data_IF_359582131695
#
_entry.id   IF_359582131695
#
_cell.length_a   1.000
_cell.length_b   1.000
_cell.length_c   1.000
_cell.angle_alpha   90.00
_cell.angle_beta   90.00
_cell.angle_gamma   90.00
#
_symmetry.space_group_name_H-M   'P 1'
#
loop_
_entity.id
_entity.type
_entity.pdbx_description
1 polymer ?
#
# COMPACT_ATOMS: atom_id res chain seq x y z
N UNK A 1 4.21 -13.60 -6.31
CA UNK A 1 3.08 -13.01 -7.38
C UNK A 1 2.60 -12.00 -7.00
N UNK A 2 2.29 -10.90 -5.79
CA UNK A 2 2.23 -9.25 -5.36
C UNK A 2 3.52 -8.94 -4.94
N UNK A 3 4.05 -9.41 -4.21
CA UNK A 3 5.88 -8.96 -3.45
C UNK A 3 6.79 -9.33 -4.82
N UNK A 4 6.69 -10.65 -5.61
CA UNK A 4 7.58 -10.47 -6.86
C UNK A 4 7.05 -9.20 -7.78
N UNK A 5 6.08 -9.26 -7.53
CA UNK A 5 5.36 -8.22 -9.09
C UNK A 5 6.01 -6.39 -8.28
N UNK A 6 5.63 -6.49 -7.15
CA UNK A 6 5.73 -4.93 -6.26
C UNK A 6 7.31 -4.59 -6.32
N UNK A 7 8.07 -5.45 -5.87
CA UNK A 7 9.80 -5.39 -5.69
C UNK A 7 10.40 -5.48 -7.39
N UNK A 8 9.80 -5.99 -8.70
CA UNK A 8 9.77 -5.71 -9.86
C UNK A 8 9.20 -4.88 -10.50
N UNK A 9 8.36 -4.03 -10.09
CA UNK A 9 8.11 -2.93 -10.80
C UNK A 9 8.81 -1.65 -11.03
N UNK A 10 9.70 -1.46 -10.13
CA UNK A 10 10.66 -0.41 -9.50
C UNK A 10 11.68 -0.60 -9.14
N UNK A 11 12.94 -0.05 -9.73
CA UNK A 11 14.49 -0.22 -9.00
C UNK A 11 14.45 0.78 -7.55
N UNK A 12 13.45 1.55 -7.54
CA UNK A 12 13.62 2.20 -6.00
C UNK A 12 12.89 1.67 -5.06
N UNK A 13 11.39 0.68 -5.67
CA UNK A 13 11.11 -0.29 -4.36
C UNK A 13 12.17 -1.18 -4.08
N UNK A 14 12.59 -1.74 -4.87
CA UNK A 14 13.79 -2.89 -4.96
C UNK A 14 14.21 -2.00 -3.58
N UNK A 15 15.23 -1.33 -3.54
CA UNK A 15 15.97 -0.89 -2.72
C UNK A 15 15.54 -1.03 -1.22
N UNK A 16 13.78 -0.52 -1.29
CA UNK A 16 13.22 -0.32 -0.19
C UNK A 16 13.90 -1.96 0.74
N UNK A 17 13.13 -3.03 0.17
CA UNK A 17 13.19 -3.80 0.24
C UNK A 17 14.52 -4.96 0.62
N UNK A 18 15.56 -3.95 -0.28
CA UNK A 18 17.19 -5.25 -0.45
C UNK A 18 17.24 -5.55 1.18
N UNK A 19 17.33 -4.78 2.28
CA UNK A 19 17.97 -5.60 3.35
C UNK A 19 17.02 -6.21 3.97
N UNK A 20 16.20 -6.31 3.78
CA UNK A 20 15.02 -7.15 4.83
C UNK A 20 14.95 -8.47 4.38
N UNK A 21 14.95 -9.75 5.27
CA UNK A 21 14.55 -10.88 4.53
C UNK A 21 13.27 -11.60 4.14
N UNK A 22 12.67 -12.07 3.42
CA UNK A 22 11.72 -12.16 1.92
C UNK A 22 10.43 -12.23 3.19
N UNK A 23 10.64 -13.06 4.07
CA UNK A 23 9.49 -13.41 5.36
C UNK A 23 9.19 -12.38 5.57
N UNK A 24 9.85 -11.34 5.92
CA UNK A 24 9.33 -9.65 6.28
C UNK A 24 8.60 -9.26 5.19
N UNK A 25 9.32 -8.99 4.23
CA UNK A 25 8.31 -8.60 3.30
C UNK A 25 7.32 -8.90 2.94
N UNK A 26 7.00 -10.20 2.89
CA UNK A 26 5.42 -10.72 2.97
C UNK A 26 4.24 -10.25 4.14
N UNK A 27 5.27 -10.04 5.12
CA UNK A 27 4.27 -9.64 6.57
C UNK A 27 4.12 -8.18 6.25
N UNK A 28 4.61 -7.65 5.96
CA UNK A 28 4.73 -5.87 5.43
C UNK A 28 3.90 -5.71 4.80
N UNK A 29 3.57 -5.91 3.51
CA UNK A 29 2.75 -6.81 2.67
C UNK A 29 1.39 -6.56 2.96
N UNK A 30 1.44 -7.61 3.74
CA UNK A 30 0.04 -8.00 3.72
C UNK A 30 -0.58 -7.28 5.04
N UNK A 31 0.20 -6.97 5.62
CA UNK A 31 -0.44 -5.65 6.89
C UNK A 31 -0.87 -4.30 6.27
N UNK A 32 -0.13 -4.06 5.30
CA UNK A 32 -0.15 -3.01 4.54
C UNK A 32 -1.81 -2.97 3.93
N UNK A 33 -1.92 -4.28 3.66
CA UNK A 33 -3.47 -4.21 2.97
C UNK A 33 -4.26 -4.19 4.06
N UNK A 34 -4.22 -5.09 4.72
CA UNK A 34 -5.31 -4.84 6.03
C UNK A 34 -5.33 -3.74 6.85
N UNK A 35 -4.46 -2.65 6.66
CA UNK A 35 -4.35 -1.17 7.25
C UNK A 35 -5.33 -0.44 6.44
N UNK A 36 -5.61 -1.07 5.02
CA UNK A 36 -6.11 0.15 3.98
C UNK A 36 -7.19 -0.49 4.31
N UNK A 37 -7.72 -1.76 3.95
CA UNK A 37 -8.89 -2.18 4.43
C UNK A 37 -9.63 -1.41 5.90
N UNK A 38 -8.75 -1.66 6.72
CA UNK A 38 -9.34 -1.39 8.13
C UNK A 38 -10.09 0.28 8.12
N UNK A 39 -9.10 0.88 7.30
CA UNK A 39 -9.09 2.59 7.26
C UNK A 39 -10.30 2.94 5.93
N UNK A 40 -10.32 2.10 5.32
CA UNK A 40 -11.68 2.68 4.53
C UNK A 40 -13.23 2.20 5.13
N UNK A 41 -13.21 1.33 5.93
CA UNK A 41 -14.17 0.76 7.18
C UNK A 41 -14.23 2.40 7.92
N UNK A 42 -13.50 2.92 8.09
CA UNK A 42 -13.66 4.14 9.06
C UNK A 42 -13.56 3.78 10.43
N UNK A 43 -12.61 2.40 10.87
CA UNK A 43 -12.76 1.92 12.35
C UNK A 43 -12.02 3.21 13.03
N UNK A 44 -12.24 3.71 14.14
CA UNK A 44 -11.27 4.92 14.91
C UNK A 44 -10.02 4.64 14.71
N UNK A 45 -9.70 3.20 15.59
CA UNK A 45 -8.13 2.77 15.83
C UNK A 45 -7.71 2.14 14.69
N UNK A 46 -8.35 2.05 13.11
CA UNK A 46 -7.58 2.62 12.09
C UNK A 46 -7.47 3.47 11.34
N UNK A 47 -7.76 4.58 11.46
CA UNK A 47 -7.46 6.32 11.18
C UNK A 47 -6.35 6.33 12.16
N UNK A 48 -5.83 5.98 13.41
CA UNK A 48 -4.88 6.26 14.03
C UNK A 48 -3.41 5.47 13.59
N UNK A 49 -4.24 4.39 13.13
CA UNK A 49 -2.34 3.20 12.65
C UNK A 49 -2.44 3.85 11.24
N UNK A 50 -2.81 4.19 10.45
CA UNK A 50 -2.84 4.78 9.29
C UNK A 50 -2.01 6.38 9.29
N UNK A 51 -2.63 7.16 10.04
CA UNK A 51 -1.57 8.25 10.40
C UNK A 51 0.23 7.56 10.82
N UNK A 52 0.41 6.67 11.76
CA UNK A 52 1.55 6.12 12.12
C UNK A 52 2.41 5.59 10.71
N UNK A 53 1.18 4.25 10.05
CA UNK A 53 1.78 4.19 8.73
C UNK A 53 2.56 5.33 7.98
N UNK A 54 1.72 6.87 7.17
CA UNK A 54 1.98 7.66 7.16
C UNK A 54 3.20 8.47 7.71
N UNK A 55 3.47 8.58 8.85
CA UNK A 55 4.75 8.57 9.59
C UNK A 55 6.32 8.12 9.44
N UNK A 56 5.63 6.92 8.80
CA UNK A 56 6.89 6.10 9.11
C UNK A 56 7.04 6.28 6.76
N UNK A 57 5.90 5.93 6.09
CA UNK A 57 7.08 5.92 4.74
C UNK A 57 6.67 8.05 4.48
N UNK A 58 6.40 8.65 4.57
CA UNK A 58 6.78 9.95 4.49
C UNK A 58 8.14 10.24 5.26
N UNK A 59 8.52 11.86 4.94
CA UNK A 59 10.13 12.28 4.10
C UNK A 59 10.81 11.70 5.50
N UNK A 60 10.16 12.02 6.67
CA UNK A 60 11.30 12.00 7.79
C UNK A 60 11.43 10.51 8.08
N UNK A 61 11.30 9.46 7.59
CA UNK A 61 11.51 8.23 7.39
C UNK A 61 12.05 7.65 6.10
N UNK A 62 10.75 7.10 5.65
CA UNK A 62 11.07 6.57 4.54
C UNK A 62 11.52 7.53 3.26
N UNK A 63 10.70 8.37 3.24
CA UNK A 63 10.46 9.44 2.31
C UNK A 63 10.20 8.60 0.80
N UNK A 64 9.11 7.74 0.54
CA UNK A 64 8.66 7.07 -0.37
C UNK A 64 7.78 8.12 -1.15
N UNK A 65 8.33 8.35 -2.09
CA UNK A 65 8.23 9.39 -3.58
C UNK A 65 6.45 9.07 -3.97
N UNK A 66 5.60 9.63 -4.40
CA UNK A 66 3.87 9.61 -4.24
C UNK A 66 3.94 8.77 -5.86
N UNK A 67 4.63 8.93 -6.62
CA UNK A 67 4.73 7.96 -7.47
C UNK A 67 5.25 6.72 -7.52
N UNK A 68 5.38 5.90 -6.56
CA UNK A 68 5.79 4.81 -5.83
C UNK A 68 4.28 4.25 -5.89
N UNK A 69 3.16 5.23 -5.37
CA UNK A 69 2.11 4.39 -4.87
C UNK A 69 1.23 3.72 -6.14
N UNK A 70 1.80 4.20 -6.89
CA UNK A 70 1.11 4.26 -8.45
C UNK A 70 1.63 2.13 -9.00
N UNK A 71 2.99 1.91 -8.67
CA UNK A 71 3.32 0.60 -8.77
C UNK A 71 2.89 -0.52 -7.67
N UNK A 72 2.56 0.08 -6.59
CA UNK A 72 2.18 -0.45 -5.01
C UNK A 72 0.31 -0.66 -5.62
N UNK A 73 -0.34 0.28 -6.15
CA UNK A 73 -1.35 -0.09 -6.58
C UNK A 73 -1.93 -1.33 -7.31
N UNK A 74 -0.93 -0.92 -9.05
CA UNK A 74 -1.28 -1.93 -9.74
C UNK A 74 -0.60 -3.10 -9.72
N UNK A 75 0.45 -3.13 -8.89
CA UNK A 75 0.50 -4.64 -8.27
C UNK A 75 -0.30 -5.33 -7.45
N UNK A 76 -1.08 -4.56 -6.52
CA UNK A 76 -2.10 -4.94 -5.90
C UNK A 76 -2.95 -5.60 -6.58
N UNK A 77 -3.95 -4.78 -7.65
CA UNK A 77 -5.06 -4.83 -8.26
C UNK A 77 -4.56 -6.44 -9.28
N UNK A 78 -3.34 -6.06 -9.93
CA UNK A 78 -2.96 -7.43 -10.79
C UNK A 78 -3.12 -8.23 -10.38
N UNK A 79 -2.58 -8.59 -9.06
CA UNK A 79 -2.23 -9.87 -7.93
C UNK A 79 -4.38 -10.19 -7.27
N UNK A 80 -4.94 -9.26 -7.20
CA UNK A 80 -6.63 -9.71 -6.50
C UNK A 80 -7.27 -10.08 -8.19
N UNK A 81 -7.26 -9.71 -9.25
CA UNK A 81 -7.98 -10.26 -10.12
C UNK A 81 -7.54 -11.56 -11.12
N UNK A 82 -6.12 -11.92 -10.86
CA UNK A 82 -5.61 -13.56 -10.93
C UNK A 82 -5.91 -14.28 -9.67
N UNK A 83 -6.28 -13.92 -8.11
CA UNK A 83 -6.38 -14.95 -7.40
C UNK A 83 -7.93 -14.86 -7.31
N UNK A 84 -8.87 -13.61 -7.10
CA UNK A 84 -10.26 -13.78 -6.91
C UNK A 84 -11.21 -14.14 -7.91
N UNK A 85 -11.74 -15.66 -7.38
CA UNK A 85 -12.21 -16.01 -9.20
C UNK A 85 -13.62 -15.31 -9.21
N UNK A 86 -13.79 -14.36 -8.34
CA UNK A 86 -15.23 -13.32 -8.46
C UNK A 86 -15.06 -12.26 -8.95
N UNK A 87 -13.56 -12.02 -9.60
CA UNK A 87 -13.28 -11.03 -9.93
C UNK A 87 -14.49 -10.10 -10.92
N UNK A 88 -14.71 -9.03 -11.21
CA UNK A 88 -15.55 -8.56 -11.84
C UNK A 88 -15.94 -6.81 -11.79
N UNK A 89 -16.24 -5.62 -12.50
CA UNK A 89 -15.89 -4.43 -12.77
C UNK A 89 -16.34 -4.07 -11.29
N UNK A 90 -17.46 -4.37 -10.95
CA UNK A 90 -17.82 -4.06 -9.27
C UNK A 90 -16.87 -4.01 -8.23
N UNK A 91 -16.12 -5.23 -8.17
CA UNK A 91 -14.88 -5.57 -6.57
C UNK A 91 -13.75 -4.59 -7.51
N UNK A 92 -13.12 -4.97 -8.39
CA UNK A 92 -12.49 -3.96 -9.51
C UNK A 92 -12.95 -2.17 -8.80
N UNK A 93 -13.86 -2.01 -8.65
CA UNK A 93 -13.99 -0.32 -8.57
C UNK A 93 -14.06 -0.09 -7.32
N UNK A 94 -14.30 -1.10 -6.37
CA UNK A 94 -14.62 -0.95 -4.93
C UNK A 94 -13.17 -1.35 -4.52
N UNK A 95 -12.09 -2.06 -5.36
CA UNK A 95 -10.73 -1.91 -4.61
C UNK A 95 -9.83 -0.82 -4.99
N UNK A 96 -10.37 -0.39 -6.07
CA UNK A 96 -9.74 0.86 -6.59
C UNK A 96 -10.18 2.27 -5.66
N UNK A 97 -11.08 1.94 -5.18
CA UNK A 97 -12.04 3.12 -4.13
C UNK A 97 -11.20 2.92 -2.98
N UNK A 98 -11.20 1.91 -2.42
CA UNK A 98 -10.18 1.46 -1.52
C UNK A 98 -8.92 1.94 -1.20
N UNK A 99 -8.33 1.50 -1.93
CA UNK A 99 -6.72 1.71 -2.36
C UNK A 99 -6.28 3.00 -2.50
N UNK A 100 -7.20 4.22 -3.42
CA UNK A 100 -7.30 5.43 -3.72
C UNK A 100 -7.50 6.47 -2.37
N UNK A 101 -8.64 6.03 -1.72
CA UNK A 101 -8.57 6.56 -0.38
C UNK A 101 -7.38 6.35 0.81
N UNK A 102 -6.97 5.36 1.14
CA UNK A 102 -5.90 5.03 1.58
C UNK A 102 -4.89 5.89 1.23
N UNK A 103 -4.24 5.58 -0.13
CA UNK A 103 -2.87 6.06 -0.82
C UNK A 103 -3.17 7.61 -0.78
N UNK A 104 -3.86 8.06 -1.24
CA UNK A 104 -3.91 9.80 -1.04
C UNK A 104 -4.21 10.10 0.59
N UNK A 105 -4.54 9.33 1.69
CA UNK A 105 -3.99 9.84 3.01
C UNK A 105 -2.76 9.92 3.23
N UNK A 106 -2.41 8.60 2.74
CA UNK A 106 -0.58 8.66 2.94
C UNK A 106 0.01 9.91 2.53
N UNK A 107 -0.11 10.44 1.14
CA UNK A 107 0.58 11.33 0.54
C UNK A 107 -0.02 12.24 1.47
N UNK A 108 -0.57 13.17 1.39
CA UNK A 108 -1.68 14.16 2.39
C UNK A 108 -0.39 14.48 3.78
N UNK A 109 -0.92 13.63 4.54
CA UNK A 109 0.13 13.26 5.50
C UNK A 109 1.55 12.95 5.55
N UNK A 110 2.45 12.80 4.04
CA UNK A 110 3.73 13.04 4.06
C UNK A 110 4.23 14.49 3.77
N UNK A 111 3.07 15.16 3.02
CA UNK A 111 3.34 16.20 2.71
C UNK A 111 3.37 17.86 4.36
N UNK A 112 2.47 17.55 5.15
CA UNK A 112 2.01 18.40 6.44
C UNK A 112 3.58 17.78 7.06
N UNK A 113 4.22 19.21 7.30
CA UNK A 113 4.81 19.30 8.59
C UNK A 113 4.06 19.68 10.05
N UNK A 114 4.45 18.59 10.53
CA UNK A 114 4.06 19.20 12.20
C UNK A 114 5.21 19.50 13.30
#
# INVERSE_FOLDING_TARGET
MFHDKLIESSHEIKQYFAKLPRHQHYRILAKSIAELVSFAEEKPEAIQKMNDVARVLGRRKLNIAPELYTYYSLAVMETLSLLDHRWSPQIEAAWEKTLSRGINHLIDKSVIKF
#
